data_IF_484383303868
#
_entry.id   IF_484383303868
#
_cell.length_a   1.000
_cell.length_b   1.000
_cell.length_c   1.000
_cell.angle_alpha   90.00
_cell.angle_beta   90.00
_cell.angle_gamma   90.00
#
_symmetry.space_group_name_H-M   'P 1'
#
loop_
_entity.id
_entity.type
_entity.pdbx_description
1 polymer ?
#
# COMPACT_ATOMS: atom_id res chain seq x y z
N UNK A 1 7.58 9.91 -16.83
CA UNK A 1 7.14 10.47 -15.85
C UNK A 1 7.52 10.12 -14.35
N UNK A 2 8.18 10.65 -13.24
CA UNK A 2 8.47 10.32 -11.57
C UNK A 2 7.12 9.92 -11.44
N UNK A 3 7.35 9.44 -10.38
CA UNK A 3 5.55 9.13 -9.01
C UNK A 3 5.22 10.10 -8.86
N UNK A 4 6.06 11.08 -8.14
CA UNK A 4 5.38 12.82 -8.61
C UNK A 4 4.97 13.67 -9.24
N UNK A 5 5.45 13.26 -10.11
CA UNK A 5 4.44 13.95 -11.03
C UNK A 5 3.17 13.38 -11.54
N UNK A 6 3.07 12.00 -11.29
CA UNK A 6 2.12 11.24 -11.44
C UNK A 6 0.74 11.29 -10.56
N UNK A 7 1.42 11.03 -9.38
CA UNK A 7 0.67 11.70 -8.59
C UNK A 7 0.70 12.85 -7.55
N UNK A 8 0.85 14.02 -8.40
CA UNK A 8 0.71 15.53 -7.63
C UNK A 8 -0.30 15.75 -6.90
N UNK A 9 -1.44 15.37 -7.34
CA UNK A 9 -2.77 16.28 -6.97
C UNK A 9 -3.11 15.28 -5.60
N UNK A 10 -2.58 14.50 -5.60
CA UNK A 10 -2.73 13.21 -4.47
C UNK A 10 -2.08 13.68 -2.93
N UNK A 11 -1.05 13.96 -4.25
CA UNK A 11 0.54 14.66 -2.59
C UNK A 11 0.04 15.89 -2.36
N UNK A 12 -0.60 16.77 -3.05
CA UNK A 12 -0.51 18.03 -2.68
C UNK A 12 -2.29 18.12 -1.54
N UNK A 13 -2.61 17.91 -1.51
CA UNK A 13 -3.92 16.96 -0.57
C UNK A 13 -3.46 16.45 0.51
N UNK A 14 -2.40 15.37 0.45
CA UNK A 14 -2.23 15.10 1.60
C UNK A 14 -0.86 15.06 2.49
N UNK A 15 0.00 15.90 1.65
CA UNK A 15 0.85 17.18 2.21
C UNK A 15 0.39 18.20 3.47
N UNK A 16 -0.88 18.82 2.48
CA UNK A 16 -1.42 19.78 3.23
C UNK A 16 -2.07 19.36 4.49
N UNK A 17 -2.46 17.98 4.43
CA UNK A 17 -3.65 17.92 5.56
C UNK A 17 -2.72 17.17 6.84
N UNK A 18 -1.67 16.71 6.38
CA UNK A 18 -0.42 15.59 7.03
C UNK A 18 1.10 16.20 7.20
N UNK A 19 1.01 17.19 7.17
CA UNK A 19 2.78 17.60 6.54
C UNK A 19 3.36 16.52 5.64
N UNK A 20 4.64 16.92 4.87
CA UNK A 20 5.43 16.23 3.96
C UNK A 20 5.12 14.84 3.95
N UNK A 21 5.56 14.15 4.95
CA UNK A 21 6.54 12.78 5.24
C UNK A 21 5.30 12.03 5.44
N UNK A 22 4.09 12.39 6.45
CA UNK A 22 2.81 11.51 6.41
C UNK A 22 1.97 11.53 5.30
N UNK A 23 1.93 12.74 4.69
CA UNK A 23 1.08 12.61 3.57
C UNK A 23 1.61 12.02 2.12
N UNK A 24 3.18 11.70 1.86
CA UNK A 24 3.65 10.64 1.23
C UNK A 24 3.39 9.45 1.29
N UNK A 25 3.42 9.35 2.65
CA UNK A 25 3.19 7.64 3.24
C UNK A 25 1.82 7.52 2.73
N UNK A 26 0.80 8.18 3.40
CA UNK A 26 -0.87 8.02 2.82
C UNK A 26 -0.52 7.81 1.32
N UNK A 27 -0.05 8.23 0.57
CA UNK A 27 -0.30 8.17 -0.53
C UNK A 27 0.48 6.64 -1.35
N UNK A 28 1.46 6.67 -0.53
CA UNK A 28 2.09 5.13 -1.17
C UNK A 28 1.30 4.39 -0.39
N UNK A 29 -0.03 4.41 0.76
CA UNK A 29 -0.25 3.49 1.25
C UNK A 29 -2.06 3.43 0.20
N UNK A 30 -2.07 4.55 -0.30
CA UNK A 30 -3.20 4.49 -1.45
C UNK A 30 -2.75 3.30 -2.90
N UNK A 31 -1.46 3.49 -3.02
CA UNK A 31 -0.98 2.71 -4.32
C UNK A 31 -1.22 1.29 -3.82
N UNK A 32 -0.62 1.00 -2.71
CA UNK A 32 -0.51 -0.48 -2.38
C UNK A 32 -1.70 -0.85 -2.19
N UNK A 33 -2.75 -0.28 -1.67
CA UNK A 33 -4.21 -0.70 -1.73
C UNK A 33 -4.82 -0.94 -3.23
N UNK A 34 -4.07 0.12 -3.92
CA UNK A 34 -4.87 -0.37 -5.40
C UNK A 34 -4.14 -1.86 -6.38
N UNK A 35 -2.93 -1.73 -5.43
CA UNK A 35 -2.15 -3.11 -5.95
C UNK A 35 -2.79 -4.12 -5.75
N UNK A 36 -3.32 -4.17 -4.31
CA UNK A 36 -3.59 -5.44 -3.63
C UNK A 36 -5.35 -5.60 -4.32
N UNK A 37 -5.95 -4.42 -4.80
CA UNK A 37 -7.31 -4.61 -5.27
C UNK A 37 -6.75 -4.98 -6.51
N UNK A 38 -5.88 -4.80 -7.29
CA UNK A 38 -5.87 -5.44 -8.84
C UNK A 38 -5.02 -6.72 -8.85
N UNK A 39 -4.53 -7.50 -7.97
CA UNK A 39 -3.58 -8.65 -7.63
C UNK A 39 -4.74 -9.57 -7.28
N UNK A 40 -5.18 -8.91 -6.17
CA UNK A 40 -6.01 -10.00 -5.36
C UNK A 40 -7.74 -10.68 -6.73
N UNK A 41 -8.38 -9.50 -7.82
CA UNK A 41 -8.78 -10.45 -8.00
C UNK A 41 -8.17 -11.01 -9.65
N UNK A 42 -7.01 -11.03 -9.85
CA UNK A 42 -6.15 -11.75 -10.29
C UNK A 42 -5.73 -13.39 -9.72
N UNK A 43 -6.35 -13.24 -8.30
CA UNK A 43 -6.02 -14.45 -7.31
C UNK A 43 -7.25 -15.06 -7.38
N UNK A 44 -8.88 -14.71 -8.03
CA UNK A 44 -9.94 -15.48 -8.70
C UNK A 44 -9.63 -16.51 -9.91
N UNK A 45 -8.79 -16.10 -10.93
CA UNK A 45 -8.49 -16.81 -11.95
C UNK A 45 -7.10 -17.22 -12.16
N UNK A 46 -6.16 -16.89 -11.22
CA UNK A 46 -4.87 -17.59 -11.33
C UNK A 46 -5.35 -18.77 -9.60
N UNK A 47 -5.68 -19.80 -9.96
CA UNK A 47 -5.63 -20.89 -9.05
C UNK A 47 -4.53 -21.97 -8.74
N UNK A 48 -4.39 -22.46 -7.56
CA UNK A 48 -3.09 -23.01 -7.40
C UNK A 48 -3.81 -24.76 -7.48
N UNK A 49 -3.04 -25.34 -8.69
CA UNK A 49 -3.45 -26.36 -9.22
C UNK A 49 -3.31 -27.49 -7.77
N UNK A 50 -2.14 -27.26 -6.91
CA UNK A 50 -2.34 -28.36 -5.88
C UNK A 50 -2.93 -27.89 -4.45
N UNK A 51 -3.36 -26.70 -4.20
CA UNK A 51 -4.36 -26.18 -3.35
C UNK A 51 -6.05 -25.93 -3.92
N UNK A 52 -7.18 -27.26 -4.30
CA UNK A 52 -8.14 -26.18 -4.58
C UNK A 52 -8.68 -25.31 -3.80
N UNK A 53 -9.06 -23.97 -4.14
CA UNK A 53 -9.37 -23.07 -3.45
C UNK A 53 -8.45 -21.98 -3.41
N UNK A 54 -7.09 -22.16 -3.31
CA UNK A 54 -6.40 -21.30 -3.33
C UNK A 54 -5.75 -20.37 -4.14
N UNK A 55 -5.56 -19.24 -4.26
CA UNK A 55 -4.50 -17.98 -5.63
C UNK A 55 -3.31 -19.25 -5.56
N UNK A 56 -2.62 -19.26 -6.96
CA UNK A 56 -1.40 -19.60 -7.23
C UNK A 56 -0.30 -19.04 -5.98
N UNK A 57 0.68 -19.91 -5.93
CA UNK A 57 1.77 -19.70 -4.98
C UNK A 57 2.42 -18.29 -4.79
N UNK A 58 2.83 -18.10 -6.06
CA UNK A 58 2.95 -16.45 -6.68
C UNK A 58 2.65 -15.57 -6.21
N UNK A 59 1.05 -15.92 -6.29
CA UNK A 59 -0.17 -14.35 -6.49
C UNK A 59 -0.08 -14.73 -4.78
N UNK A 60 -0.35 -15.43 -3.84
CA UNK A 60 -0.84 -15.50 -2.55
C UNK A 60 1.09 -14.79 -1.95
N UNK A 61 1.92 -15.20 -2.24
CA UNK A 61 2.74 -14.26 -1.62
C UNK A 61 3.23 -13.04 -2.14
N UNK A 62 2.77 -12.39 -2.91
CA UNK A 62 2.72 -11.03 -3.49
C UNK A 62 2.02 -10.09 -2.68
N UNK A 63 0.37 -10.85 -2.72
CA UNK A 63 -0.51 -10.06 -1.58
C UNK A 63 0.15 -10.11 -0.21
N UNK A 64 0.52 -11.47 0.34
CA UNK A 64 1.32 -11.08 1.66
C UNK A 64 2.34 -10.48 1.57
N UNK A 65 3.14 -9.82 0.75
CA UNK A 65 4.18 -8.86 1.38
C UNK A 65 3.59 -7.55 0.42
N UNK A 66 2.96 -7.36 0.21
CA UNK A 66 1.79 -5.99 0.03
C UNK A 66 1.46 -5.58 1.12
N UNK A 67 0.50 -6.67 2.05
CA UNK A 67 0.37 -6.21 2.89
C UNK A 67 0.80 -6.04 3.71
N UNK A 68 2.19 -6.88 4.14
CA UNK A 68 3.05 -6.44 5.17
C UNK A 68 3.87 -5.27 5.15
N UNK A 69 4.27 -4.97 3.89
CA UNK A 69 4.47 -3.39 3.27
C UNK A 69 3.92 -2.41 3.75
N UNK A 70 2.41 -2.41 3.64
CA UNK A 70 1.38 -1.55 4.46
C UNK A 70 1.21 -1.62 5.52
N UNK A 71 1.20 -2.60 6.39
CA UNK A 71 1.62 -2.54 8.21
C UNK A 71 2.36 -1.87 8.66
N UNK A 72 3.69 -2.14 7.68
CA UNK A 72 5.14 -1.58 8.39
C UNK A 72 4.78 0.19 7.45
N UNK A 73 4.60 0.61 6.60
CA UNK A 73 4.33 1.53 6.15
C UNK A 73 3.22 2.56 7.28
N UNK A 74 2.36 1.69 7.83
CA UNK A 74 1.10 2.49 8.88
C UNK A 74 1.58 2.83 9.99
N UNK A 75 2.39 1.76 10.28
CA UNK A 75 3.47 2.04 11.82
C UNK A 75 4.04 3.86 11.62
N UNK A 76 4.55 3.76 10.35
CA UNK A 76 5.28 5.58 10.32
C UNK A 76 4.48 6.21 10.78
N UNK A 77 3.09 6.45 9.94
CA UNK A 77 2.03 7.29 10.45
C UNK A 77 1.72 7.48 11.68
N UNK A 78 1.44 6.46 12.40
CA UNK A 78 1.63 6.56 13.86
C UNK A 78 2.33 6.92 14.56
N UNK A 79 3.33 6.53 14.14
CA UNK A 79 4.84 7.03 15.05
C UNK A 79 5.03 8.63 15.15
N UNK A 80 4.90 9.13 13.90
CA UNK A 80 5.26 10.77 13.61
C UNK A 80 3.80 11.64 14.08
N UNK A 81 2.68 10.74 14.68
CA UNK A 81 1.73 11.40 14.92
C UNK A 81 1.75 11.51 16.91
N UNK A 82 2.82 10.62 17.35
CA UNK A 82 3.17 11.06 18.67
C UNK A 82 3.95 11.61 19.39
N UNK A 83 4.52 12.34 18.53
CA UNK A 83 5.83 12.88 18.58
C UNK A 83 6.13 14.33 18.69
N UNK A 84 5.76 15.30 19.82
CA UNK A 84 6.14 16.50 20.18
C UNK A 84 5.83 16.96 21.50
N UNK A 85 5.46 16.32 22.50
CA UNK A 85 5.27 16.75 23.80
C UNK A 85 6.17 16.74 24.20
N UNK A 86 7.52 17.15 24.67
CA UNK A 86 8.61 17.09 25.38
C UNK A 86 9.72 18.34 24.57
#
# INVERSE_FOLDING_TARGET
MSAFTKHRDSLDVHETMMGSTRGRVAVAMDLLTDALSMVGQHGVYCRSARLPGAPAMDIALVLEQIGDAKELLQSVIELEGGGTAT
#
